data_IF_684091236669
#
_entry.id   IF_684091236669
#
_cell.length_a   1.000
_cell.length_b   1.000
_cell.length_c   1.000
_cell.angle_alpha   90.00
_cell.angle_beta   90.00
_cell.angle_gamma   90.00
#
_symmetry.space_group_name_H-M   'P 1'
#
loop_
_entity.id
_entity.type
_entity.pdbx_description
1 polymer ?
#
# COMPACT_ATOMS: atom_id res chain seq x y z
N UNK A 1 -56.12 17.00 -34.50
CA UNK A 1 -55.63 15.84 -33.84
C UNK A 1 -54.11 16.22 -33.20
N UNK A 2 -54.11 16.12 -31.76
CA UNK A 2 -53.03 16.54 -31.47
C UNK A 2 -51.73 16.05 -31.46
N UNK A 3 -50.76 16.62 -31.32
CA UNK A 3 -49.12 16.21 -31.89
C UNK A 3 -48.90 16.36 -30.00
N UNK A 4 -48.39 15.02 -29.18
CA UNK A 4 -47.88 14.89 -28.08
C UNK A 4 -46.29 15.11 -28.42
N UNK A 5 -45.78 15.39 -27.50
CA UNK A 5 -44.26 15.77 -27.95
C UNK A 5 -43.35 15.30 -27.36
N UNK A 6 -42.48 14.40 -28.03
CA UNK A 6 -41.43 13.49 -27.41
C UNK A 6 -40.89 13.62 -25.96
N UNK A 7 -40.56 12.97 -24.80
CA UNK A 7 -39.95 13.40 -23.52
C UNK A 7 -38.29 13.87 -24.02
N UNK A 8 -38.03 14.53 -23.86
CA UNK A 8 -36.70 15.05 -23.63
C UNK A 8 -35.69 14.47 -22.81
N UNK A 9 -34.83 14.08 -23.47
CA UNK A 9 -33.51 13.33 -22.84
C UNK A 9 -32.73 13.74 -22.31
N UNK A 10 -33.39 13.51 -20.79
CA UNK A 10 -32.58 14.18 -19.63
C UNK A 10 -31.90 13.37 -18.63
N UNK A 11 -31.84 11.91 -19.26
CA UNK A 11 -30.33 11.05 -18.91
C UNK A 11 -29.24 11.68 -19.56
N UNK A 12 -28.96 12.04 -20.44
CA UNK A 12 -27.77 12.65 -21.37
C UNK A 12 -27.06 13.35 -20.49
N UNK A 13 -27.40 14.57 -20.05
CA UNK A 13 -26.93 15.31 -19.23
C UNK A 13 -26.20 14.81 -17.61
N UNK A 14 -27.25 13.77 -17.23
CA UNK A 14 -26.63 13.10 -16.08
C UNK A 14 -25.70 12.22 -16.67
N UNK A 15 -25.77 11.36 -17.01
CA UNK A 15 -24.18 9.98 -18.19
C UNK A 15 -22.93 11.27 -18.01
N UNK A 16 -23.55 12.39 -18.62
CA UNK A 16 -22.07 13.20 -18.84
C UNK A 16 -21.21 13.89 -17.62
N UNK A 17 -22.33 14.23 -16.14
CA UNK A 17 -22.10 14.70 -15.06
C UNK A 17 -21.17 13.82 -14.40
N UNK A 18 -21.76 12.30 -14.45
CA UNK A 18 -21.25 11.25 -13.94
C UNK A 18 -19.64 10.88 -14.75
N UNK A 19 -19.72 10.92 -15.74
CA UNK A 19 -18.75 10.75 -16.80
C UNK A 19 -17.29 11.82 -16.01
N UNK A 20 -17.67 12.87 -16.08
CA UNK A 20 -16.86 13.92 -16.01
C UNK A 20 -16.56 13.91 -14.50
N UNK A 21 -17.13 13.47 -13.47
CA UNK A 21 -17.04 13.09 -12.29
C UNK A 21 -15.83 12.14 -12.00
N UNK A 22 -16.27 11.12 -12.54
CA UNK A 22 -15.09 9.63 -12.48
C UNK A 22 -13.80 10.36 -13.23
N UNK A 23 -13.67 10.87 -14.00
CA UNK A 23 -12.40 11.66 -15.04
C UNK A 23 -11.93 12.41 -13.95
N UNK A 24 -12.55 13.66 -13.42
CA UNK A 24 -12.11 13.88 -12.50
C UNK A 24 -11.61 13.55 -11.12
N UNK A 25 -12.23 12.47 -10.91
CA UNK A 25 -11.36 11.68 -9.50
C UNK A 25 -10.50 10.68 -9.91
N UNK A 26 -10.55 10.05 -11.10
CA UNK A 26 -8.78 9.76 -11.59
C UNK A 26 -7.77 10.86 -12.03
N UNK A 27 -8.39 11.79 -12.57
CA UNK A 27 -6.99 13.06 -12.68
C UNK A 27 -6.80 13.12 -11.15
N UNK A 28 -7.88 13.57 -10.07
CA UNK A 28 -7.52 14.02 -8.35
C UNK A 28 -6.54 12.60 -8.26
N UNK A 29 -7.23 11.50 -8.22
CA UNK A 29 -5.82 10.43 -7.93
C UNK A 29 -4.58 10.46 -8.52
N UNK A 30 -4.45 10.80 -9.65
CA UNK A 30 -2.87 10.44 -10.18
C UNK A 30 -2.75 11.69 -9.89
N UNK A 31 -3.17 12.96 -9.86
CA UNK A 31 -2.18 14.05 -9.47
C UNK A 31 -1.67 14.16 -7.77
N UNK A 32 -2.77 13.64 -6.88
CA UNK A 32 -2.54 13.53 -5.36
C UNK A 32 -1.63 12.14 -5.52
N UNK A 33 -1.47 11.42 -6.01
CA UNK A 33 -0.49 10.02 -6.38
C UNK A 33 0.96 11.03 -6.45
N UNK A 34 0.93 11.53 -7.77
CA UNK A 34 2.51 12.10 -7.93
C UNK A 34 2.83 12.96 -7.31
N UNK A 35 1.86 14.01 -6.62
CA UNK A 35 1.73 15.03 -5.63
C UNK A 35 2.50 14.58 -4.07
N UNK A 36 2.24 12.89 -3.89
CA UNK A 36 2.76 12.17 -2.78
C UNK A 36 3.69 11.66 -3.00
N UNK A 37 4.20 11.48 -3.87
CA UNK A 37 5.79 10.52 -4.55
C UNK A 37 6.66 11.58 -4.98
N UNK A 38 6.11 12.92 -5.43
CA UNK A 38 7.18 14.17 -5.63
C UNK A 38 7.25 14.69 -4.44
N UNK A 39 6.03 15.37 -3.82
CA UNK A 39 6.80 15.97 -2.72
C UNK A 39 6.66 14.85 -1.48
N UNK A 40 8.08 14.90 -1.08
CA UNK A 40 9.05 14.04 -0.09
C UNK A 40 8.89 14.68 1.08
N UNK A 41 7.87 14.69 1.50
CA UNK A 41 7.66 15.12 2.89
C UNK A 41 6.59 14.16 3.86
N UNK A 42 7.37 13.38 4.37
CA UNK A 42 7.30 12.44 5.44
C UNK A 42 7.82 12.96 6.35
N UNK A 43 7.75 14.76 6.38
CA UNK A 43 8.62 15.30 7.24
C UNK A 43 7.78 15.00 8.95
N UNK A 44 7.15 14.44 9.39
CA UNK A 44 6.54 14.64 10.62
C UNK A 44 5.23 13.35 11.08
N UNK A 45 5.43 12.09 10.25
CA UNK A 45 4.90 11.21 10.60
C UNK A 45 5.45 9.57 11.09
N UNK A 46 5.53 9.56 12.00
CA UNK A 46 6.75 8.64 12.86
C UNK A 46 6.34 6.99 11.52
N UNK A 47 7.57 6.40 11.89
CA UNK A 47 7.61 5.43 10.59
C UNK A 47 6.48 4.58 10.87
N UNK A 48 5.77 3.83 10.12
CA UNK A 48 4.72 2.91 9.81
C UNK A 48 5.46 1.58 11.36
N UNK A 49 4.52 1.07 11.74
CA UNK A 49 4.69 -0.02 13.04
C UNK A 49 6.07 -0.84 12.04
N UNK A 50 5.91 -1.81 11.07
CA UNK A 50 6.80 -2.72 10.40
C UNK A 50 8.15 -2.02 10.26
N UNK A 51 8.07 -1.09 9.45
CA UNK A 51 9.63 0.23 9.65
C UNK A 51 10.10 0.13 10.91
N UNK A 52 9.40 1.04 11.97
CA UNK A 52 10.18 1.09 13.24
C UNK A 52 10.50 0.00 13.93
N UNK A 53 9.69 -1.53 13.83
CA UNK A 53 10.41 -2.59 14.19
C UNK A 53 11.84 -2.95 13.56
N UNK A 54 11.84 -2.62 12.28
CA UNK A 54 12.92 -3.12 11.60
C UNK A 54 13.97 -2.00 11.36
N UNK A 55 14.13 -0.85 12.06
CA UNK A 55 14.74 0.30 12.25
C UNK A 55 15.85 0.02 13.72
N UNK A 56 14.93 -0.04 14.26
CA UNK A 56 15.56 -0.59 15.74
C UNK A 56 16.43 -2.11 16.30
N UNK A 57 15.69 -2.71 15.32
CA UNK A 57 16.88 -3.97 15.21
C UNK A 57 18.44 -3.89 14.78
N UNK A 58 19.39 -4.49 15.64
CA UNK A 58 20.68 -4.26 15.37
C UNK A 58 21.42 -4.56 13.94
N UNK A 59 22.34 -4.09 13.61
CA UNK A 59 22.96 -4.28 12.35
C UNK A 59 23.15 -5.60 11.94
N UNK A 60 23.60 -6.52 12.64
CA UNK A 60 23.76 -8.04 11.98
C UNK A 60 22.33 -8.48 11.44
N UNK A 61 21.25 -8.24 12.69
CA UNK A 61 20.05 -8.63 12.61
C UNK A 61 19.27 -8.23 11.17
N UNK A 62 19.41 -6.89 11.03
CA UNK A 62 18.67 -6.10 9.80
C UNK A 62 19.19 -6.62 8.21
N UNK A 63 20.92 -7.08 8.70
CA UNK A 63 21.06 -7.46 7.27
C UNK A 63 20.75 -9.02 6.89
N UNK A 64 20.14 -9.92 7.98
CA UNK A 64 19.95 -11.08 7.70
C UNK A 64 18.18 -11.27 7.25
N UNK A 65 17.55 -10.03 7.94
CA UNK A 65 16.26 -9.65 7.64
C UNK A 65 15.95 -9.35 6.25
N UNK A 66 17.05 -8.38 5.98
CA UNK A 66 17.40 -8.14 4.18
C UNK A 66 17.53 -8.84 3.46
N UNK A 67 18.18 -9.80 3.67
CA UNK A 67 18.50 -10.95 2.50
C UNK A 67 17.33 -11.48 2.44
N UNK A 68 16.53 -12.20 3.89
CA UNK A 68 15.26 -12.81 3.31
C UNK A 68 14.01 -11.60 2.33
N UNK A 69 13.92 -10.54 3.46
CA UNK A 69 13.29 -9.69 2.45
C UNK A 69 13.31 -9.43 1.24
N UNK A 70 14.41 -9.65 0.60
CA UNK A 70 14.53 -9.17 -1.20
C UNK A 70 14.43 -10.57 -1.76
N UNK A 71 14.29 -11.67 -1.40
CA UNK A 71 13.99 -12.72 -2.21
C UNK A 71 12.92 -12.30 -2.46
N UNK A 72 11.95 -12.45 -1.60
CA UNK A 72 10.32 -12.13 -0.99
C UNK A 72 9.81 -11.15 -1.92
N UNK A 73 10.46 -9.92 -1.96
CA UNK A 73 10.70 -8.78 -2.93
C UNK A 73 10.34 -9.01 -4.56
N UNK A 74 11.00 -9.66 -4.90
CA UNK A 74 11.23 -10.64 -6.16
C UNK A 74 10.26 -10.97 -6.74
N UNK A 75 9.79 -12.04 -6.23
CA UNK A 75 8.70 -13.31 -6.15
C UNK A 75 7.01 -12.22 -6.32
N UNK A 76 7.26 -11.02 -4.94
CA UNK A 76 6.19 -9.96 -5.04
C UNK A 76 5.61 -8.90 -6.34
N UNK A 77 7.07 -8.51 -6.78
CA UNK A 77 6.85 -7.59 -7.55
C UNK A 77 6.60 -8.59 -8.86
N UNK A 78 6.83 -9.77 -9.05
CA UNK A 78 6.22 -10.07 -10.36
C UNK A 78 4.44 -10.78 -10.17
N UNK A 79 4.10 -11.17 -9.25
CA UNK A 79 2.85 -11.34 -8.85
C UNK A 79 2.00 -9.93 -9.24
N UNK A 80 2.49 -8.88 -8.22
CA UNK A 80 1.68 -8.03 -7.95
C UNK A 80 1.42 -7.13 -9.49
N UNK A 81 2.35 -7.54 -10.57
CA UNK A 81 1.74 -6.68 -12.00
C UNK A 81 0.43 -7.96 -12.52
N UNK A 82 0.67 -9.17 -12.12
CA UNK A 82 -0.12 -10.44 -12.52
C UNK A 82 -1.72 -10.04 -11.65
N UNK A 83 -1.98 -9.60 -10.43
CA UNK A 83 -2.74 -9.28 -9.79
C UNK A 83 -3.67 -8.05 -10.33
N UNK A 84 -2.74 -6.66 -10.46
CA UNK A 84 -3.63 -5.98 -11.11
C UNK A 84 -3.87 -5.28 -12.50
N UNK A 85 -2.89 -6.58 -12.97
CA UNK A 85 -3.70 -6.77 -14.73
C UNK A 85 -4.98 -7.49 -14.71
N UNK A 86 -5.13 -8.38 -13.63
CA UNK A 86 -6.66 -9.36 -13.19
C UNK A 86 -7.62 -8.60 -12.77
N UNK A 87 -7.34 -7.71 -12.01
CA UNK A 87 -8.29 -6.60 -11.79
C UNK A 87 -8.38 -5.70 -12.89
N UNK A 88 -7.97 -4.88 -13.69
CA UNK A 88 -7.94 -4.18 -14.29
C UNK A 88 -8.84 -4.95 -15.63
N UNK A 89 -8.52 -6.53 -16.11
CA UNK A 89 -9.51 -7.05 -16.71
C UNK A 89 -11.09 -6.80 -16.09
N UNK A 90 -11.17 -7.08 -15.19
CA UNK A 90 -12.52 -7.74 -14.22
C UNK A 90 -13.06 -6.76 -14.57
N UNK A 91 -12.58 -5.73 -14.44
CA UNK A 91 -13.19 -3.94 -14.25
C UNK A 91 -13.78 -3.82 -15.64
N UNK A 92 -12.88 -4.14 -16.52
CA UNK A 92 -13.43 -4.15 -17.87
C UNK A 92 -14.50 -4.92 -18.80
N UNK A 93 -14.88 -5.63 -17.93
CA UNK A 93 -15.74 -7.17 -18.39
C UNK A 93 -17.22 -5.91 -18.61
N UNK A 94 -18.05 -6.61 -19.68
CA UNK A 94 -19.23 -6.15 -19.88
C UNK A 94 -19.88 -7.23 -20.29
N UNK A 95 -21.51 -7.67 -19.23
CA UNK A 95 -21.32 -6.42 -17.83
C UNK A 95 -20.68 -6.76 -16.79
N UNK A 96 -20.20 -5.92 -16.05
CA UNK A 96 -19.64 -5.84 -14.75
C UNK A 96 -20.24 -6.84 -13.83
N UNK A 97 -18.89 -7.57 -13.63
CA UNK A 97 -19.12 -8.55 -12.11
C UNK A 97 -18.78 -8.12 -10.84
N UNK A 98 -19.58 -7.60 -10.17
CA UNK A 98 -18.97 -7.41 -8.81
C UNK A 98 -18.27 -8.14 -8.21
N UNK A 99 -18.47 -9.46 -7.91
CA UNK A 99 -17.97 -10.90 -7.52
C UNK A 99 -16.50 -11.36 -7.44
N UNK A 100 -16.51 -11.11 -8.58
CA UNK A 100 -14.66 -11.00 -9.43
C UNK A 100 -14.24 -10.70 -9.13
N UNK A 101 -14.36 -9.23 -8.83
CA UNK A 101 -14.15 -7.48 -8.13
C UNK A 101 -13.82 -7.91 -6.63
N UNK A 102 -14.68 -8.22 -6.47
CA UNK A 102 -14.90 -8.69 -4.58
C UNK A 102 -13.53 -9.93 -3.99
N UNK A 103 -13.37 -11.21 -4.76
CA UNK A 103 -12.75 -11.94 -4.74
C UNK A 103 -11.39 -11.78 -5.24
N UNK A 104 -11.19 -11.27 -6.08
CA UNK A 104 -9.42 -10.01 -6.42
C UNK A 104 -8.72 -9.75 -5.31
N UNK A 105 -9.80 -8.48 -4.84
CA UNK A 105 -9.55 -7.56 -3.22
C UNK A 105 -9.37 -8.70 -1.97
N UNK A 106 -10.44 -9.64 -1.53
CA UNK A 106 -9.71 -10.62 -0.56
C UNK A 106 -8.93 -11.35 -0.54
N UNK A 107 -8.50 -11.77 -1.87
CA UNK A 107 -6.82 -12.51 -2.18
C UNK A 107 -5.76 -12.07 -2.56
N UNK A 108 -5.92 -10.28 -2.65
CA UNK A 108 -4.95 -9.60 -2.54
C UNK A 108 -4.98 -9.48 -0.83
N UNK A 109 -5.66 -9.05 -0.47
CA UNK A 109 -5.74 -8.80 1.29
C UNK A 109 -5.17 -10.23 1.72
N UNK A 110 -6.06 -11.13 1.73
CA UNK A 110 -5.62 -12.52 2.52
C UNK A 110 -3.82 -12.65 2.67
N UNK A 111 -2.92 -12.62 1.07
CA UNK A 111 -1.78 -12.74 0.52
C UNK A 111 -1.13 -11.76 1.33
N UNK A 112 -1.99 -10.55 1.59
CA UNK A 112 -0.84 -9.44 2.30
C UNK A 112 -0.82 -9.55 3.96
N UNK A 113 -1.85 -9.87 4.68
CA UNK A 113 -2.20 -10.84 5.75
C UNK A 113 -1.21 -11.46 6.08
N UNK A 114 -0.86 -12.63 5.75
CA UNK A 114 -0.09 -14.07 5.73
C UNK A 114 1.07 -13.50 5.27
N UNK A 115 2.01 -12.58 4.78
CA UNK A 115 3.04 -12.44 4.65
C UNK A 115 3.54 -10.99 5.82
N UNK A 116 2.23 -10.17 6.08
CA UNK A 116 2.46 -9.58 7.60
C UNK A 116 2.48 -10.31 8.95
N UNK A 117 1.70 -11.43 8.70
CA UNK A 117 1.68 -12.42 9.80
C UNK A 117 3.17 -13.28 9.86
N UNK A 118 3.78 -13.87 8.68
CA UNK A 118 4.86 -14.42 8.59
C UNK A 118 5.94 -13.56 9.00
N UNK A 119 6.01 -11.94 9.10
CA UNK A 119 7.09 -11.24 9.25
C UNK A 119 6.98 -11.45 10.84
N UNK A 120 5.78 -10.89 11.65
CA UNK A 120 5.90 -10.97 12.67
C UNK A 120 6.40 -11.82 13.71
N UNK A 121 5.93 -13.13 13.19
CA UNK A 121 6.68 -14.40 14.01
C UNK A 121 8.36 -14.24 13.72
N UNK A 122 8.82 -14.16 12.40
CA UNK A 122 10.50 -13.93 12.35
C UNK A 122 10.74 -12.75 13.01
N UNK A 123 10.11 -11.71 13.31
CA UNK A 123 10.71 -10.49 14.33
C UNK A 123 10.74 -11.04 15.88
N UNK A 124 9.46 -11.84 15.96
CA UNK A 124 9.25 -12.43 17.64
C UNK A 124 10.32 -13.04 18.05
N UNK A 125 10.83 -14.31 16.80
CA UNK A 125 11.66 -14.96 17.11
C UNK A 125 13.15 -14.31 17.44
N UNK A 126 13.28 -13.55 16.78
CA UNK A 126 14.61 -13.06 17.15
C UNK A 126 14.49 -12.47 18.56
N UNK A 127 13.35 -11.41 18.24
CA UNK A 127 13.28 -10.60 19.89
C UNK A 127 12.96 -11.75 20.83
N UNK A 128 12.71 -13.07 21.24
CA UNK A 128 13.06 -14.23 21.42
C UNK A 128 14.42 -14.60 22.02
N UNK A 129 15.05 -14.72 21.37
CA UNK A 129 16.52 -14.92 21.08
C UNK A 129 17.72 -14.28 21.78
N UNK A 130 17.32 -13.00 21.64
CA UNK A 130 17.76 -11.72 22.47
C UNK A 130 18.46 -11.83 24.26
N UNK A 131 18.90 -11.46 24.52
CA UNK A 131 19.15 -11.45 26.37
C UNK A 131 18.10 -10.79 26.87
N UNK A 132 17.75 -10.24 28.24
CA UNK A 132 17.52 -9.14 28.30
C UNK A 132 17.65 -8.08 28.47
N UNK A 133 19.13 -7.34 29.09
CA UNK A 133 20.09 -6.42 28.17
C UNK A 133 19.94 -6.01 26.83
N UNK A 134 20.11 -7.12 25.80
CA UNK A 134 19.65 -6.75 24.43
C UNK A 134 18.05 -6.35 24.04
N UNK A 135 17.19 -6.98 24.60
CA UNK A 135 15.95 -6.52 24.83
C UNK A 135 15.30 -5.45 25.08
N UNK A 136 16.17 -4.79 26.31
CA UNK A 136 16.04 -3.45 27.00
C UNK A 136 16.60 -2.60 26.15
N UNK A 137 18.05 -2.77 25.63
CA UNK A 137 18.42 -1.71 24.44
C UNK A 137 17.93 -1.93 22.88
N UNK A 138 16.85 -2.32 22.94
CA UNK A 138 16.42 -2.76 21.72
C UNK A 138 15.05 -1.54 21.90
N UNK A 139 14.35 -1.84 22.94
CA UNK A 139 13.04 -0.90 23.37
C UNK A 139 13.30 0.46 22.88
N UNK A 140 14.51 1.17 24.06
CA UNK A 140 15.27 2.55 24.11
C UNK A 140 15.25 2.36 22.50
N UNK A 141 16.05 1.71 21.13
CA UNK A 141 16.00 2.12 20.23
C UNK A 141 15.04 2.41 19.38
N UNK A 142 13.76 1.22 20.09
CA UNK A 142 12.37 1.65 19.02
C UNK A 142 11.88 2.76 19.30
N UNK A 143 11.71 3.30 20.75
CA UNK A 143 11.51 4.45 21.29
C UNK A 143 12.12 5.66 20.45
N UNK A 144 13.48 5.26 20.57
CA UNK A 144 14.43 6.61 19.51
C UNK A 144 13.89 6.87 18.27
N UNK A 145 13.80 5.75 17.66
CA UNK A 145 13.33 5.27 16.05
C UNK A 145 11.88 6.39 15.90
N UNK A 146 11.11 6.06 16.69
CA UNK A 146 9.74 6.50 16.78
C UNK A 146 9.56 8.00 17.08
N UNK A 147 10.33 8.67 17.96
CA UNK A 147 10.33 9.97 17.67
C UNK A 147 11.43 10.90 17.49
N UNK A 148 12.25 10.30 16.38
CA UNK A 148 13.80 10.45 15.72
C UNK A 148 12.48 11.10 14.29
N UNK A 149 11.18 9.47 13.99
CA UNK A 149 10.85 9.62 12.60
C UNK A 149 11.93 9.45 11.21
N UNK A 150 11.65 9.20 10.04
CA UNK A 150 11.92 8.97 8.85
C UNK A 150 13.41 9.67 8.99
N UNK A 151 14.55 8.99 9.25
CA UNK A 151 16.00 9.72 9.23
C UNK A 151 15.65 10.32 7.61
N UNK A 152 16.21 11.78 7.38
CA UNK A 152 16.93 12.23 6.03
C UNK A 152 17.87 11.25 5.65
N UNK A 153 17.72 10.70 4.61
CA UNK A 153 19.36 10.60 3.80
C UNK A 153 19.80 11.77 3.39
N UNK A 154 20.65 12.86 3.88
CA UNK A 154 21.81 13.49 3.56
C UNK A 154 22.11 13.30 1.99
N UNK A 155 21.46 13.50 1.30
CA UNK A 155 22.91 13.19 0.02
C UNK A 155 24.10 13.65 0.25
N UNK A 156 25.05 12.31 0.06
CA UNK A 156 26.57 13.32 -0.25
C UNK A 156 26.39 13.06 -1.66
N UNK A 157 26.96 15.30 -1.85
CA UNK A 157 26.90 15.76 -3.28
C UNK A 157 28.38 14.89 -3.81
#
# INVERSE_FOLDING_TARGET
MSETPAPKRKWMPVLLVVSLALNLLIAGIVVGSVLRFKGGDRAGAPPGFGPALYYALPKPDRTALRAELSEMRGKRSHRRKQDFRALSQALRAVPFDPETVGFLLQQQAQTTAELQMALHQQWLARVSAMSDDERAAYADRLEEVVKRGPRKHKKRD
#
